data_IF_373381290486
#
_entry.id   IF_373381290486
#
_cell.length_a   1.000
_cell.length_b   1.000
_cell.length_c   1.000
_cell.angle_alpha   90.00
_cell.angle_beta   90.00
_cell.angle_gamma   90.00
#
_symmetry.space_group_name_H-M   'P 1'
#
loop_
_entity.id
_entity.type
_entity.pdbx_description
1 polymer ?
#
# COMPACT_ATOMS: atom_id res chain seq x y z
N UNK A 1 15.17 -5.60 -0.65
CA UNK A 1 14.57 -6.72 0.47
C UNK A 1 15.01 -6.65 1.69
N UNK A 2 16.39 -6.76 1.69
CA UNK A 2 17.33 -6.93 3.05
C UNK A 2 17.27 -5.56 3.62
N UNK A 3 17.19 -4.73 3.39
CA UNK A 3 17.15 -3.57 4.29
C UNK A 3 16.18 -2.95 4.84
N UNK A 4 16.21 -2.39 6.20
CA UNK A 4 15.45 -2.14 7.05
C UNK A 4 14.50 -0.67 5.98
N UNK A 5 15.41 0.16 5.35
CA UNK A 5 14.51 1.57 5.05
C UNK A 5 13.51 0.61 3.94
N UNK A 6 13.49 -0.54 3.18
CA UNK A 6 12.65 -1.14 2.10
C UNK A 6 11.22 -1.21 3.44
N UNK A 7 11.59 -2.28 4.15
CA UNK A 7 10.52 -2.48 5.11
C UNK A 7 9.81 -1.16 5.82
N UNK A 8 10.54 -0.31 6.63
CA UNK A 8 10.02 0.18 6.53
C UNK A 8 9.18 1.49 5.70
N UNK A 9 9.64 2.15 4.33
CA UNK A 9 8.69 2.37 3.28
C UNK A 9 7.33 1.31 3.08
N UNK A 10 7.59 -0.13 2.84
CA UNK A 10 6.66 -0.80 2.79
C UNK A 10 5.10 -1.11 3.89
N UNK A 11 5.65 -0.68 5.02
CA UNK A 11 4.87 -0.96 6.01
C UNK A 11 4.30 1.01 6.20
N UNK A 12 5.35 1.83 5.93
CA UNK A 12 4.14 2.58 5.96
C UNK A 12 3.37 2.91 4.70
N UNK A 13 3.23 2.58 3.41
CA UNK A 13 2.57 2.36 2.52
C UNK A 13 1.31 1.27 2.65
N UNK A 14 1.72 0.25 3.58
CA UNK A 14 0.56 -0.89 3.59
C UNK A 14 -0.42 -0.23 4.32
N UNK A 15 0.28 0.42 5.66
CA UNK A 15 -0.93 1.35 6.53
C UNK A 15 -1.40 2.32 6.01
N UNK A 16 -1.17 3.54 4.73
CA UNK A 16 -1.74 4.36 4.12
C UNK A 16 -3.02 3.32 3.07
N UNK A 17 -2.21 2.23 3.03
CA UNK A 17 -3.91 2.12 1.76
C UNK A 17 -4.76 1.32 2.65
N UNK A 18 -4.49 0.62 3.81
CA UNK A 18 -5.35 0.28 4.39
C UNK A 18 -6.73 1.22 5.21
N UNK A 19 -5.82 2.51 5.73
CA UNK A 19 -6.44 3.78 6.31
C UNK A 19 -7.44 4.48 5.08
N UNK A 20 -6.49 4.33 3.95
CA UNK A 20 -7.45 5.13 2.16
C UNK A 20 -8.93 3.38 2.17
N UNK A 21 -8.26 2.72 2.23
CA UNK A 21 -9.82 1.36 1.78
C UNK A 21 -10.66 1.31 3.06
N UNK A 22 -10.23 1.51 3.95
CA UNK A 22 -11.30 1.75 5.43
C UNK A 22 -11.78 2.76 5.25
N UNK A 23 -11.57 4.00 4.66
CA UNK A 23 -11.97 4.77 4.43
C UNK A 23 -13.00 5.11 3.80
N UNK A 24 -12.94 4.37 2.33
CA UNK A 24 -13.61 4.16 1.27
C UNK A 24 -15.28 3.39 1.77
N UNK A 25 -14.53 2.35 2.82
CA UNK A 25 -15.66 0.96 2.94
C UNK A 25 -16.71 2.06 3.68
N UNK A 26 -16.31 2.72 4.80
CA UNK A 26 -16.98 3.40 5.82
C UNK A 26 -17.86 4.30 5.41
N UNK A 27 -17.00 5.36 4.18
CA UNK A 27 -18.05 6.39 3.47
C UNK A 27 -18.94 5.98 2.82
N UNK A 28 -18.64 4.91 2.18
CA UNK A 28 -19.97 4.43 1.42
C UNK A 28 -21.29 3.92 1.57
N UNK A 29 -20.88 3.72 2.90
CA UNK A 29 -22.21 2.98 3.49
C UNK A 29 -22.41 3.33 4.85
N UNK A 30 -21.55 3.58 5.71
CA UNK A 30 -21.99 4.35 7.10
C UNK A 30 -22.94 5.94 7.00
N UNK A 31 -23.47 6.14 7.98
CA UNK A 31 -24.27 7.18 8.33
C UNK A 31 -23.59 7.73 9.29
N UNK A 32 -23.38 6.49 10.38
CA UNK A 32 -22.82 6.88 11.83
C UNK A 32 -21.56 6.05 12.14
N UNK A 33 -21.16 6.37 13.32
CA UNK A 33 -19.67 5.96 13.85
C UNK A 33 -20.13 4.52 14.26
N UNK A 34 -21.16 4.24 14.74
CA UNK A 34 -21.39 2.80 15.17
C UNK A 34 -22.30 1.96 14.81
N UNK A 35 -23.14 2.42 13.29
CA UNK A 35 -23.86 2.03 12.43
C UNK A 35 -23.01 2.00 11.56
N UNK A 36 -21.76 1.71 11.30
CA UNK A 36 -20.93 1.33 10.07
C UNK A 36 -20.49 -0.47 10.42
N UNK A 37 -20.56 -0.95 9.23
CA UNK A 37 -19.83 -2.23 9.25
C UNK A 37 -18.71 -2.32 9.61
N UNK A 38 -18.00 -2.47 10.69
CA UNK A 38 -16.71 -2.52 11.03
C UNK A 38 -16.43 -3.96 10.63
N UNK A 39 -16.65 -4.97 10.74
CA UNK A 39 -15.62 -6.30 10.34
C UNK A 39 -16.04 -6.69 8.71
N UNK A 40 -16.96 -6.07 7.81
CA UNK A 40 -16.71 -6.05 6.79
C UNK A 40 -15.59 -4.48 6.30
N UNK A 41 -15.75 -3.90 6.75
CA UNK A 41 -14.61 -2.84 6.63
C UNK A 41 -12.85 -3.28 6.72
N UNK A 42 -13.10 -3.53 8.26
CA UNK A 42 -11.50 -3.69 8.38
C UNK A 42 -11.27 -4.92 7.51
N UNK A 43 -12.03 -6.05 7.25
CA UNK A 43 -11.55 -7.12 6.60
C UNK A 43 -11.32 -6.87 4.91
N UNK A 44 -12.23 -6.03 4.87
CA UNK A 44 -12.11 -4.99 3.15
C UNK A 44 -10.70 -4.50 3.44
N UNK A 45 -10.01 -3.54 4.11
CA UNK A 45 -9.32 -2.87 4.52
C UNK A 45 -7.63 -3.62 4.51
N UNK A 46 -7.94 -4.67 5.53
CA UNK A 46 -6.89 -5.38 5.79
C UNK A 46 -6.54 -6.28 4.34
N UNK A 47 -6.91 -6.45 3.46
CA UNK A 47 -7.17 -7.26 2.56
C UNK A 47 -6.33 -6.33 1.76
N UNK A 48 -6.68 -4.79 1.67
CA UNK A 48 -5.99 -4.15 0.79
C UNK A 48 -4.12 -3.63 1.15
N UNK A 49 -4.41 -3.74 2.30
CA UNK A 49 -3.13 -3.70 3.15
C UNK A 49 -2.27 -4.60 2.62
N UNK A 50 -2.49 -6.46 2.69
CA UNK A 50 -2.42 -7.12 2.30
C UNK A 50 -1.68 -7.07 0.97
N UNK A 51 -2.41 -7.10 0.07
CA UNK A 51 -2.10 -6.81 -1.28
C UNK A 51 -1.37 -5.71 -1.55
N UNK A 52 -1.25 -4.45 -0.88
CA UNK A 52 0.06 -3.64 -0.86
C UNK A 52 1.01 -4.41 -0.69
N UNK A 53 1.34 -4.74 0.55
CA UNK A 53 2.47 -5.85 0.84
C UNK A 53 2.84 -6.64 -0.34
N UNK A 54 2.12 -7.67 -0.70
CA UNK A 54 2.49 -8.52 -1.92
C UNK A 54 2.74 -7.53 -3.03
N UNK A 55 2.14 -6.46 -3.30
CA UNK A 55 2.83 -5.73 -4.83
C UNK A 55 3.96 -5.17 -3.99
N UNK A 56 4.72 -4.59 -3.39
CA UNK A 56 5.41 -4.21 -2.75
C UNK A 56 6.65 -5.40 -2.79
N UNK A 57 6.77 -6.44 -2.54
CA UNK A 57 7.41 -7.55 -1.88
C UNK A 57 8.23 -7.72 -3.83
N UNK A 58 6.85 -8.57 -5.11
CA UNK A 58 6.87 -8.16 -6.00
C UNK A 58 7.46 -7.28 -6.69
N UNK A 59 7.13 -6.16 -6.32
CA UNK A 59 7.83 -5.12 -7.24
C UNK A 59 9.39 -4.86 -7.12
N UNK A 60 9.81 -5.13 -5.84
CA UNK A 60 11.19 -5.29 -5.73
C UNK A 60 12.26 -6.47 -6.13
N UNK A 61 11.54 -7.45 -6.59
CA UNK A 61 12.45 -8.33 -7.41
C UNK A 61 12.68 -8.12 -8.90
N UNK A 62 12.62 -6.91 -9.15
CA UNK A 62 12.97 -6.16 -10.77
C UNK A 62 14.31 -5.16 -10.81
N UNK A 63 14.79 -4.81 -12.12
CA UNK A 63 15.52 -3.82 -11.59
C UNK A 63 15.10 -2.12 -11.29
N UNK A 64 16.73 -1.66 -10.88
CA UNK A 64 16.12 -0.53 -10.21
C UNK A 64 15.67 0.63 -11.43
N UNK A 65 14.16 0.76 -10.88
CA UNK A 65 13.48 1.48 -11.97
C UNK A 65 11.91 1.92 -11.53
N UNK A 66 11.22 2.74 -11.48
CA UNK A 66 9.58 2.95 -11.43
C UNK A 66 9.14 2.01 -12.58
N UNK A 67 8.91 0.91 -12.90
CA UNK A 67 8.63 -0.48 -13.38
C UNK A 67 9.79 -1.27 -13.51
N UNK A 68 8.92 -2.64 -14.15
CA UNK A 68 10.11 -4.32 -14.13
C UNK A 68 10.76 -3.84 -15.16
N UNK A 69 10.47 -2.78 -16.26
CA UNK A 69 10.69 -2.62 -17.50
C UNK A 69 11.22 -1.39 -18.20
N UNK A 70 11.60 -0.73 -17.01
CA UNK A 70 12.21 0.88 -17.43
C UNK A 70 13.98 0.82 -16.20
N UNK A 71 14.49 1.40 -16.51
CA UNK A 71 16.16 1.76 -15.58
C UNK A 71 15.81 3.16 -15.91
N UNK A 72 16.20 3.56 -14.19
CA UNK A 72 16.38 4.55 -13.87
C UNK A 72 17.06 5.45 -14.92
N UNK A 73 16.91 6.31 -15.61
CA UNK A 73 17.98 7.57 -16.04
C UNK A 73 18.45 8.38 -14.69
N UNK A 74 19.63 8.06 -14.35
CA UNK A 74 20.60 8.79 -13.28
C UNK A 74 20.82 10.47 -14.18
N UNK A 75 19.96 11.12 -13.51
CA UNK A 75 20.87 12.55 -14.19
C UNK A 75 22.06 12.89 -13.81
N UNK A 76 22.95 12.95 -14.67
CA UNK A 76 24.54 13.24 -14.22
C UNK A 76 24.32 14.50 -13.79
N UNK A 77 25.53 15.35 -12.54
CA UNK A 77 25.98 16.48 -12.31
C UNK A 77 26.60 17.20 -12.93
N UNK A 78 26.24 18.48 -13.95
CA UNK A 78 26.93 19.09 -14.73
C UNK A 78 28.42 19.39 -13.80
#
# INVERSE_FOLDING_TARGET
>A
MTTAAFWIATFERSIRTFAQALLGVLTAHATGVLDADWTGALSAAGLAAVLALLTAVASSAGPEGPGLTETVVRRMPE
#
